data_IF_040651862258
#
_entry.id   IF_040651862258
#
_cell.length_a   1.000
_cell.length_b   1.000
_cell.length_c   1.000
_cell.angle_alpha   90.00
_cell.angle_beta   90.00
_cell.angle_gamma   90.00
#
_symmetry.space_group_name_H-M   'P 1'
#
loop_
_entity.id
_entity.type
_entity.pdbx_description
1 polymer ?
#
# COMPACT_ATOMS: atom_id res chain seq x y z
N UNK A 1 6.89 -6.03 1.91
CA UNK A 1 6.77 -6.86 3.31
C UNK A 1 6.14 -7.02 4.13
N UNK A 2 5.83 -6.36 5.00
CA UNK A 2 4.61 -6.65 6.00
C UNK A 2 3.41 -7.50 5.54
N UNK A 3 2.25 -6.95 4.67
CA UNK A 3 1.36 -7.96 3.94
C UNK A 3 1.12 -9.21 3.67
N UNK A 4 2.65 -9.34 2.90
CA UNK A 4 3.15 -10.11 2.04
C UNK A 4 3.67 -11.42 2.91
N UNK A 5 4.43 -10.77 4.16
CA UNK A 5 4.81 -12.03 5.50
C UNK A 5 3.28 -12.10 6.07
N UNK A 6 2.43 -11.76 6.59
CA UNK A 6 1.21 -12.12 7.07
C UNK A 6 0.31 -13.22 5.87
N UNK A 7 0.47 -12.69 4.96
CA UNK A 7 -0.16 -13.95 3.58
C UNK A 7 0.44 -14.88 3.63
N UNK A 8 1.77 -15.11 3.93
CA UNK A 8 2.92 -15.91 3.83
C UNK A 8 2.87 -17.27 5.39
N UNK A 9 1.66 -16.60 6.61
CA UNK A 9 1.63 -17.19 7.98
C UNK A 9 2.39 -16.70 9.04
N UNK A 10 2.89 -15.76 8.77
CA UNK A 10 3.66 -14.93 9.81
C UNK A 10 2.55 -14.53 10.87
N UNK A 11 2.58 -14.57 12.02
CA UNK A 11 1.82 -13.65 13.09
C UNK A 11 1.77 -12.15 12.50
N UNK A 12 0.94 -11.77 12.82
CA UNK A 12 1.04 -10.13 12.64
C UNK A 12 1.76 -9.70 13.96
N UNK A 13 1.65 -10.23 15.16
CA UNK A 13 2.66 -9.55 16.23
C UNK A 13 3.98 -9.62 15.77
N UNK A 14 4.20 -10.60 15.57
CA UNK A 14 6.00 -11.17 15.44
C UNK A 14 6.52 -9.97 13.97
N UNK A 15 5.72 -10.10 12.84
CA UNK A 15 5.94 -9.29 11.66
C UNK A 15 5.93 -7.33 12.43
N UNK A 16 5.16 -7.53 13.27
CA UNK A 16 5.18 -6.03 13.71
C UNK A 16 6.08 -5.17 14.48
N UNK A 17 6.53 -6.65 15.24
CA UNK A 17 7.94 -6.33 16.51
C UNK A 17 9.16 -6.19 15.64
N UNK A 18 9.06 -7.16 14.46
CA UNK A 18 10.31 -7.23 13.10
C UNK A 18 10.46 -6.05 12.41
N UNK A 19 9.29 -5.48 12.40
CA UNK A 19 9.43 -3.71 11.59
C UNK A 19 9.34 -2.81 12.85
N UNK A 20 9.51 -3.05 13.92
CA UNK A 20 8.74 -2.16 14.54
C UNK A 20 10.33 -0.96 14.87
N UNK A 21 11.56 -1.38 14.58
CA UNK A 21 12.77 -0.65 14.45
C UNK A 21 13.02 0.14 13.28
N UNK A 22 11.80 0.02 11.94
CA UNK A 22 11.81 0.89 11.13
C UNK A 22 11.43 2.27 11.49
N UNK A 23 11.75 3.15 10.54
CA UNK A 23 11.52 5.08 10.70
C UNK A 23 9.90 4.47 10.29
N UNK A 24 9.21 5.19 11.06
CA UNK A 24 7.62 5.66 10.26
C UNK A 24 7.44 6.18 9.26
N UNK A 25 6.84 6.44 8.12
CA UNK A 25 6.88 7.50 7.12
C UNK A 25 5.91 8.12 8.18
N UNK A 26 5.97 9.71 7.33
CA UNK A 26 5.05 10.86 7.70
C UNK A 26 3.76 10.49 6.72
N UNK A 27 4.37 10.19 5.71
CA UNK A 27 2.71 9.84 4.67
C UNK A 27 3.26 9.36 4.19
N UNK A 28 2.01 7.91 4.00
CA UNK A 28 1.87 6.84 3.15
C UNK A 28 0.65 6.97 1.53
N UNK A 29 1.30 7.18 0.74
CA UNK A 29 0.45 7.05 -0.67
C UNK A 29 -0.08 5.47 -0.77
N UNK A 30 -1.01 4.76 -1.14
CA UNK A 30 -1.94 3.80 -1.02
C UNK A 30 -2.74 4.10 -2.83
N UNK A 31 -2.43 3.23 -3.39
CA UNK A 31 -2.72 3.20 -5.27
C UNK A 31 -3.53 1.82 -5.17
N UNK A 32 -4.73 2.58 -4.81
CA UNK A 32 -6.09 0.99 -4.96
C UNK A 32 -6.47 0.72 -6.05
N UNK A 33 -5.95 -0.47 -6.66
CA UNK A 33 -6.24 -1.70 -7.49
C UNK A 33 -6.78 -2.48 -7.52
N UNK A 34 -8.30 -2.79 -8.53
CA UNK A 34 -8.92 -3.88 -8.02
C UNK A 34 -8.26 -4.86 -9.00
N UNK A 35 -8.63 -6.60 -7.82
CA UNK A 35 -7.72 -7.27 -8.42
C UNK A 35 -7.34 -7.49 -10.09
N UNK A 36 -9.01 -7.65 -10.55
CA UNK A 36 -9.27 -7.87 -12.29
C UNK A 36 -8.46 -7.01 -13.15
N UNK A 37 -8.48 -5.68 -12.82
CA UNK A 37 -7.44 -4.48 -13.20
C UNK A 37 -6.40 -5.12 -13.18
N UNK A 38 -5.66 -5.13 -12.20
CA UNK A 38 -4.31 -5.84 -11.58
C UNK A 38 -3.74 -6.98 -12.39
N UNK A 39 -4.59 -7.90 -12.06
CA UNK A 39 -4.55 -9.31 -13.11
C UNK A 39 -4.49 -9.03 -14.66
N UNK A 40 -5.38 -8.28 -15.45
CA UNK A 40 -5.36 -7.93 -16.40
C UNK A 40 -4.17 -6.60 -17.18
N UNK A 41 -3.52 -6.34 -16.40
CA UNK A 41 -2.51 -5.02 -16.53
C UNK A 41 -1.12 -5.78 -16.38
N UNK A 42 -1.08 -7.01 -15.51
CA UNK A 42 0.45 -7.89 -15.15
C UNK A 42 0.30 -9.01 -16.24
N UNK A 43 -1.21 -9.50 -17.17
CA UNK A 43 -1.05 -9.89 -18.36
C UNK A 43 -1.03 -9.81 -19.62
N UNK A 44 -0.64 -8.68 -19.69
CA UNK A 44 -1.18 -7.52 -20.95
C UNK A 44 0.92 -7.41 -20.91
N UNK A 45 1.28 -6.70 -19.59
CA UNK A 45 2.27 -6.09 -19.84
C UNK A 45 3.83 -6.76 -19.84
N UNK A 46 3.22 -8.34 -19.16
CA UNK A 46 4.11 -9.40 -19.31
C UNK A 46 4.13 -10.59 -19.68
N UNK A 47 4.92 -11.37 -20.20
CA UNK A 47 5.31 -12.60 -20.82
C UNK A 47 4.68 -13.88 -20.21
N UNK A 48 5.65 -14.08 -18.71
CA UNK A 48 5.14 -14.65 -17.78
C UNK A 48 5.66 -14.00 -16.74
N UNK A 49 4.72 -14.64 -15.37
CA UNK A 49 4.45 -14.40 -13.93
C UNK A 49 5.53 -14.68 -13.33
N UNK A 50 6.26 -14.47 -12.31
CA UNK A 50 7.30 -15.64 -11.26
C UNK A 50 6.81 -15.89 -10.33
N UNK A 51 7.30 -16.65 -10.12
CA UNK A 51 6.99 -18.35 -9.63
C UNK A 51 6.30 -17.59 -7.25
N UNK A 52 7.35 -16.42 -7.27
CA UNK A 52 7.02 -16.18 -5.90
C UNK A 52 5.46 -15.13 -6.24
N UNK A 53 5.74 -14.34 -7.02
CA UNK A 53 4.78 -13.30 -7.21
C UNK A 53 3.52 -13.80 -7.15
N UNK A 54 3.20 -14.80 -8.01
CA UNK A 54 1.94 -15.72 -7.80
C UNK A 54 2.09 -16.11 -6.75
N UNK A 55 2.73 -16.04 -6.16
CA UNK A 55 2.11 -16.78 -4.43
C UNK A 55 2.42 -18.37 -4.76
N UNK A 56 2.96 -19.08 -5.98
CA UNK A 56 3.16 -20.23 -6.22
C UNK A 56 3.74 -21.48 -4.94
N UNK A 57 4.18 -20.64 -3.89
CA UNK A 57 4.92 -21.49 -2.58
C UNK A 57 3.99 -21.31 -2.13
N UNK A 58 2.95 -21.09 -1.77
CA UNK A 58 1.62 -21.42 -0.95
C UNK A 58 0.44 -22.56 -1.29
N UNK A 59 0.60 -23.47 -2.11
CA UNK A 59 0.08 -23.90 -2.84
C UNK A 59 -1.61 -23.95 -2.89
N UNK A 60 -1.57 -22.48 -3.59
CA UNK A 60 -2.99 -21.96 -3.40
C UNK A 60 -3.62 -22.47 -4.75
N UNK A 61 -2.95 -22.73 -5.64
CA UNK A 61 -3.74 -23.25 -7.57
C UNK A 61 -2.29 -24.32 -7.94
N UNK A 62 -2.55 -24.42 -8.70
CA UNK A 62 -2.06 -25.46 -9.85
C UNK A 62 -1.83 -24.34 -11.04
N UNK A 63 -3.02 -23.54 -11.47
CA UNK A 63 -2.85 -22.57 -12.05
C UNK A 63 -2.21 -21.23 -11.38
N UNK A 64 -0.67 -20.93 -12.00
CA UNK A 64 -0.02 -19.92 -12.10
C UNK A 64 -0.74 -18.16 -12.07
N UNK A 65 -1.72 -17.88 -12.81
CA UNK A 65 -2.65 -16.75 -13.13
C UNK A 65 -3.68 -16.74 -12.03
N UNK A 66 -4.47 -18.18 -11.47
CA UNK A 66 -5.33 -18.38 -10.60
C UNK A 66 -5.13 -18.40 -8.77
N UNK A 67 -3.66 -18.56 -8.85
CA UNK A 67 -3.02 -18.63 -7.77
C UNK A 67 -2.15 -17.53 -7.45
N UNK A 68 -1.47 -16.42 -8.51
CA UNK A 68 -1.49 -14.75 -8.64
C UNK A 68 -2.73 -14.13 -7.66
N UNK A 69 -4.17 -14.31 -8.71
CA UNK A 69 -5.42 -13.81 -8.20
C UNK A 69 -5.62 -14.03 -6.67
N UNK A 70 -5.62 -14.90 -6.23
CA UNK A 70 -5.80 -15.19 -4.84
C UNK A 70 -4.24 -15.08 -3.88
N UNK A 71 -3.51 -14.75 -4.27
CA UNK A 71 -2.38 -14.32 -3.35
C UNK A 71 -2.40 -13.39 -3.24
N UNK A 72 -2.42 -12.24 -4.42
CA UNK A 72 -2.85 -10.49 -4.36
C UNK A 72 -4.15 -10.15 -3.74
N UNK A 73 -4.99 -10.95 -4.24
CA UNK A 73 -6.62 -10.85 -3.10
C UNK A 73 -6.18 -10.37 -1.80
N UNK A 74 -5.66 -11.31 -0.89
CA UNK A 74 -5.02 -11.58 0.45
C UNK A 74 -4.62 -10.47 0.57
N UNK A 75 -3.39 -10.17 -0.50
CA UNK A 75 -2.18 -9.18 -0.03
C UNK A 75 -3.48 -7.53 -0.02
N UNK A 76 -4.14 -7.46 -0.76
CA UNK A 76 -4.81 -6.41 -0.92
C UNK A 76 -5.84 -6.04 0.28
N UNK A 77 -6.23 -7.46 1.02
CA UNK A 77 -7.23 -7.63 1.90
C UNK A 77 -6.60 -6.91 3.43
N UNK A 78 -4.88 -7.63 3.54
CA UNK A 78 -4.47 -6.70 4.36
C UNK A 78 -4.16 -5.09 4.08
N UNK A 79 -4.12 -5.10 2.92
CA UNK A 79 -3.65 -3.23 2.85
C UNK A 79 -4.91 -2.39 3.24
N UNK A 80 -6.02 -2.98 3.00
CA UNK A 80 -7.49 -2.45 3.11
C UNK A 80 -7.55 -2.37 4.96
N UNK A 81 -7.29 -3.16 5.56
CA UNK A 81 -7.17 -3.60 7.16
C UNK A 81 -5.95 -2.63 7.60
N UNK A 82 -4.71 -1.89 7.10
CA UNK A 82 -3.97 -0.93 7.12
C UNK A 82 -4.53 0.09 6.98
N UNK A 83 -5.18 0.66 5.97
CA UNK A 83 -5.86 1.97 5.46
C UNK A 83 -6.90 2.50 6.90
N UNK A 84 -7.47 1.26 7.69
CA UNK A 84 -8.65 1.30 8.77
C UNK A 84 -7.49 2.46 9.70
N UNK A 85 -6.57 1.70 10.16
CA UNK A 85 -5.65 1.34 11.21
C UNK A 85 -4.59 2.52 10.90
N UNK A 86 -4.44 3.04 10.50
CA UNK A 86 -3.34 3.92 9.55
C UNK A 86 -3.57 5.14 8.81
N UNK A 87 -3.21 6.46 9.18
CA UNK A 87 -3.39 7.81 7.99
C UNK A 87 -2.72 7.52 6.80
N UNK A 88 -3.73 6.20 5.76
CA UNK A 88 -2.88 6.41 4.53
C UNK A 88 -3.67 7.00 3.78
N UNK A 89 -3.20 7.88 2.54
CA UNK A 89 -3.85 8.58 1.65
C UNK A 89 -4.32 7.13 -0.04
N UNK A 90 -5.24 7.17 0.15
CA UNK A 90 -5.64 6.19 -0.82
C UNK A 90 -5.86 7.04 -2.39
N UNK A 91 -5.08 6.69 -3.15
CA UNK A 91 -5.67 7.32 -4.73
C UNK A 91 -5.57 6.02 -5.56
N UNK A 92 -6.92 6.39 -6.12
CA UNK A 92 -7.42 5.62 -7.26
C UNK A 92 -6.41 5.29 -8.37
N UNK A 93 -5.83 3.57 -8.28
CA UNK A 93 -4.89 3.68 -9.21
C UNK A 93 -5.72 2.82 -10.69
N UNK A 94 -6.83 3.48 -10.85
CA UNK A 94 -7.66 2.71 -12.23
C UNK A 94 -7.12 3.93 -12.71
N UNK A 95 -7.07 4.89 -12.49
CA UNK A 95 -6.33 6.48 -13.63
C UNK A 95 -5.41 6.40 -14.42
N UNK A 96 -5.40 7.14 -15.04
CA UNK A 96 -3.84 7.56 -15.77
C UNK A 96 -3.03 7.85 -14.98
N UNK A 97 -1.67 7.51 -15.11
CA UNK A 97 -0.32 8.23 -14.86
C UNK A 97 -0.57 9.53 -14.08
N UNK A 98 -0.69 10.52 -15.60
CA UNK A 98 -1.23 11.99 -14.98
C UNK A 98 -2.00 12.27 -14.20
N UNK A 99 -2.96 11.63 -14.13
CA UNK A 99 -3.96 12.40 -12.88
C UNK A 99 -3.73 11.61 -11.50
N UNK A 100 -3.16 10.21 -11.73
CA UNK A 100 -2.67 10.01 -10.27
C UNK A 100 -1.74 11.03 -9.87
N UNK A 101 -0.54 11.14 -10.64
CA UNK A 101 0.48 12.14 -9.83
C UNK A 101 -0.27 13.59 -9.80
N UNK A 102 -1.20 14.32 -9.97
CA UNK A 102 -1.43 15.28 -9.85
C UNK A 102 -2.79 15.10 -8.60
N UNK A 103 -3.15 14.08 -8.32
CA UNK A 103 -4.25 13.76 -6.88
C UNK A 103 -2.76 13.65 -5.94
N UNK A 104 -1.69 12.67 -6.03
CA UNK A 104 -0.37 13.13 -5.46
C UNK A 104 0.05 14.12 -4.82
N UNK A 105 0.43 14.91 -5.82
CA UNK A 105 0.80 16.46 -5.49
C UNK A 105 -0.14 17.37 -4.77
N UNK A 106 -1.57 17.28 -4.81
CA UNK A 106 -2.51 18.08 -4.37
C UNK A 106 -2.64 17.64 -3.12
N UNK A 107 -2.60 16.00 -2.82
CA UNK A 107 -2.65 16.10 -1.43
C UNK A 107 -1.33 15.93 -0.22
N UNK A 108 -0.28 15.53 -1.04
CA UNK A 108 0.85 16.30 -0.56
C UNK A 108 1.19 17.41 -0.13
N UNK A 109 0.68 18.65 -0.60
CA UNK A 109 0.67 20.06 -0.76
C UNK A 109 -0.02 20.89 0.29
N UNK A 110 -1.39 19.75 0.40
CA UNK A 110 -2.76 20.26 1.69
C UNK A 110 -1.74 19.61 3.05
N UNK A 111 -1.18 18.58 2.86
CA UNK A 111 -0.94 17.95 4.18
C UNK A 111 0.61 18.73 4.60
N UNK A 112 1.69 19.63 3.95
CA UNK A 112 2.63 20.05 4.53
C UNK A 112 2.50 21.25 4.74
N UNK A 113 1.40 21.97 3.76
CA UNK A 113 0.79 23.44 4.27
C UNK A 113 0.34 23.61 5.71
N UNK A 114 -0.81 22.58 6.02
CA UNK A 114 -1.30 22.45 7.17
C UNK A 114 -0.42 22.03 8.32
N UNK A 115 0.82 21.60 7.81
CA UNK A 115 1.85 21.01 9.05
C UNK A 115 2.57 22.34 9.38
N UNK A 116 2.73 23.28 8.30
CA UNK A 116 3.74 24.58 8.43
C UNK A 116 2.44 25.51 9.52
N UNK A 117 1.29 25.41 8.99
CA UNK A 117 0.46 26.36 9.44
C UNK A 117 -0.01 25.69 11.28
N UNK A 118 0.39 24.58 11.69
CA UNK A 118 0.16 24.44 13.12
C UNK A 118 1.84 24.50 13.65
N UNK A 119 2.60 24.24 13.27
CA UNK A 119 4.06 24.90 14.07
C UNK A 119 4.06 26.40 13.90
N UNK A 120 3.64 26.92 13.03
CA UNK A 120 3.35 28.69 13.11
C UNK A 120 2.31 28.74 14.51
N UNK A 121 1.58 28.47 14.54
CA UNK A 121 0.87 28.58 16.20
C UNK A 121 1.00 28.08 17.06
N UNK A 122 1.73 27.06 16.87
CA UNK A 122 2.93 26.89 18.19
C UNK A 122 3.81 27.51 18.78
N UNK A 123 4.45 27.87 17.70
CA UNK A 123 5.98 29.49 18.19
C UNK A 123 5.16 30.32 18.85
N UNK A 124 3.82 31.07 18.48
CA UNK A 124 3.43 32.18 18.83
C UNK A 124 2.76 31.93 20.59
N UNK A 125 2.36 30.48 21.23
CA UNK A 125 2.31 30.43 22.46
C UNK A 125 3.05 30.50 22.99
N UNK A 126 4.37 30.42 23.05
CA UNK A 126 5.83 30.27 23.93
C UNK A 126 6.41 31.53 24.48
N UNK A 127 5.55 33.08 23.81
CA UNK A 127 5.91 33.90 24.15
C UNK A 127 5.32 34.65 25.00
N UNK A 128 4.40 34.31 26.05
CA UNK A 128 3.36 35.02 26.90
C UNK A 128 3.78 34.56 27.69
#
# INVERSE_FOLDING_TARGET
AYARDIVRGCSPLWVKKVYGYALKPDLVFYFRVPIDVAAERILSGRPKLKYYEAGMDLDLSNDIYESYRVFQSRIIEQYEKMIKNENFVVIDGTYNIEQQQQLVREKFDEIVMKTKSDNNNRGQKNDE
#
